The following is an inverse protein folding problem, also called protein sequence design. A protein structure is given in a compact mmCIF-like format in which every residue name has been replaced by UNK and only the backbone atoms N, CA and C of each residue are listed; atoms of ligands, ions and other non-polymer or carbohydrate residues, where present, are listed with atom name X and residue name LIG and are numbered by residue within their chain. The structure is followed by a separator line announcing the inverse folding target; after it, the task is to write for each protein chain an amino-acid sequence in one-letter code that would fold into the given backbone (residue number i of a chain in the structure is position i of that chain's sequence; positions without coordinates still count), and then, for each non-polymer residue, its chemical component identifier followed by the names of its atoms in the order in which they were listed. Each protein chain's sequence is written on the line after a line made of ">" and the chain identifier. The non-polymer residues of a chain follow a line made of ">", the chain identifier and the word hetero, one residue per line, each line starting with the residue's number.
data_IF_899543515397
#
_entry.id   IF_899543515397
#
_cell.length_a   1.000
_cell.length_b   1.000
_cell.length_c   1.000
_cell.angle_alpha   90.00
_cell.angle_beta   90.00
_cell.angle_gamma   90.00
#
_symmetry.space_group_name_H-M   'P 1'
#
loop_
_entity.id
_entity.type
_entity.pdbx_description
1 polymer ?
#
# COMPACT_ATOMS: atom_id res chain seq x y z
N UNK A 1 12.56 -17.17 1.73
CA UNK A 1 12.61 -18.58 1.41
C UNK A 1 12.37 -19.04 2.77
N UNK A 2 11.43 -20.17 3.04
CA UNK A 2 11.57 -21.39 4.01
C UNK A 2 10.72 -22.46 3.90
N UNK A 3 10.52 -23.61 4.79
CA UNK A 3 9.44 -24.67 4.53
C UNK A 3 8.55 -24.73 5.37
N UNK A 4 7.23 -25.29 5.00
CA UNK A 4 6.39 -24.92 5.90
C UNK A 4 5.50 -26.61 5.53
N UNK A 5 4.47 -26.92 6.48
CA UNK A 5 3.78 -28.05 6.56
C UNK A 5 2.85 -27.81 5.78
N UNK A 6 2.21 -28.40 4.90
CA UNK A 6 0.88 -28.47 4.23
C UNK A 6 0.75 -30.03 3.80
N UNK A 7 -0.70 -30.21 4.13
CA UNK A 7 -1.31 -31.69 3.91
C UNK A 7 -0.33 -32.67 4.39
N UNK A 8 0.38 -32.66 5.63
CA UNK A 8 1.06 -33.36 5.92
C UNK A 8 2.58 -33.64 5.26
N UNK A 9 2.59 -32.67 4.69
CA UNK A 9 4.16 -32.61 4.10
C UNK A 9 4.85 -31.25 3.87
N UNK A 10 5.96 -31.46 4.08
CA UNK A 10 7.07 -30.29 3.86
C UNK A 10 7.51 -29.83 2.45
N UNK A 11 6.71 -28.19 2.51
CA UNK A 11 6.95 -27.79 1.16
C UNK A 11 7.83 -26.59 1.24
N UNK A 12 8.97 -26.24 0.48
CA UNK A 12 9.78 -25.47 0.03
C UNK A 12 9.02 -24.06 -0.57
N UNK A 13 9.05 -23.11 0.36
CA UNK A 13 8.32 -22.01 -0.74
C UNK A 13 9.08 -20.80 -0.21
N UNK A 14 8.58 -19.90 -1.39
CA UNK A 14 8.81 -18.69 -2.19
C UNK A 14 7.25 -17.46 -1.37
N UNK A 15 7.86 -16.37 -0.09
CA UNK A 15 6.92 -15.75 -0.10
C UNK A 15 7.64 -14.36 -0.33
N UNK A 16 6.41 -13.48 -0.88
CA UNK A 16 6.97 -12.07 -1.56
C UNK A 16 6.13 -11.14 -1.14
N UNK A 17 6.50 -9.89 -0.01
CA UNK A 17 5.66 -8.89 -0.03
C UNK A 17 6.12 -7.93 -0.98
N UNK A 18 4.95 -7.82 -1.14
CA UNK A 18 4.26 -6.57 -2.73
C UNK A 18 4.23 -5.00 -2.20
N UNK A 19 4.38 -4.52 -2.88
CA UNK A 19 3.78 -2.94 -3.01
C UNK A 19 2.55 -2.93 -2.50
N UNK A 20 1.59 -4.00 -3.06
CA UNK A 20 0.01 -3.88 -2.35
C UNK A 20 -0.04 -3.96 -1.03
N UNK A 21 0.93 -4.40 -0.05
CA UNK A 21 0.57 -5.00 1.08
C UNK A 21 -0.26 -6.32 1.76
N UNK A 22 -0.10 -6.89 -0.02
CA UNK A 22 -0.35 -8.61 0.40
C UNK A 22 1.30 -9.55 0.33
N UNK A 23 1.15 -10.31 1.15
CA UNK A 23 2.41 -11.44 0.66
C UNK A 23 1.64 -12.97 0.11
N UNK A 24 2.47 -12.77 -1.27
CA UNK A 24 1.98 -13.81 -2.05
C UNK A 24 2.97 -15.00 -1.55
N UNK A 25 2.53 -16.32 -2.01
CA UNK A 25 3.90 -17.37 -1.36
C UNK A 25 3.11 -18.32 -2.40
N UNK A 26 4.04 -19.00 -2.68
CA UNK A 26 4.73 -19.77 -3.77
C UNK A 26 5.44 -21.25 -3.62
N UNK A 27 5.06 -22.46 -3.95
CA UNK A 27 5.63 -23.27 -3.88
C UNK A 27 7.08 -23.09 -4.85
N UNK A 28 8.65 -23.66 -4.42
CA UNK A 28 9.70 -22.92 -4.87
C UNK A 28 10.04 -23.60 -6.24
N UNK A 29 9.09 -25.32 -6.12
CA UNK A 29 9.70 -25.97 -6.99
C UNK A 29 8.85 -25.71 -8.24
N UNK A 30 7.39 -25.57 -8.11
CA UNK A 30 6.37 -25.71 -9.16
C UNK A 30 5.69 -24.54 -9.67
N UNK A 31 6.43 -23.02 -8.79
CA UNK A 31 5.89 -21.85 -8.97
C UNK A 31 4.07 -21.68 -8.65
N UNK A 32 3.02 -22.98 -7.99
CA UNK A 32 1.91 -22.70 -7.99
C UNK A 32 2.15 -21.82 -6.67
N UNK A 33 0.76 -21.39 -6.69
CA UNK A 33 0.54 -20.73 -5.26
C UNK A 33 -0.18 -21.48 -4.33
N UNK A 34 0.33 -20.89 -3.02
CA UNK A 34 0.17 -22.13 -2.05
C UNK A 34 -1.59 -21.78 -1.22
N UNK A 35 -1.77 -20.50 -1.82
CA UNK A 35 -3.19 -20.17 -1.76
C UNK A 35 -3.67 -19.87 -2.62
N UNK A 36 -5.40 -20.06 -3.12
CA UNK A 36 -5.87 -19.88 -4.35
C UNK A 36 -5.24 -18.03 -4.35
N UNK A 37 -5.33 -17.57 -5.77
CA UNK A 37 -5.20 -16.06 -6.14
C UNK A 37 -6.14 -15.70 -6.82
N UNK A 38 -7.05 -14.92 -6.70
CA UNK A 38 -8.44 -14.98 -7.44
C UNK A 38 -8.41 -13.03 -7.82
N UNK A 39 -8.59 -13.62 -9.49
CA UNK A 39 -8.57 -12.54 -10.11
C UNK A 39 -10.12 -11.54 -9.60
N UNK A 40 -10.25 -10.34 -9.05
CA UNK A 40 -10.78 -9.38 -8.43
C UNK A 40 -11.38 -8.00 -9.05
N UNK A 41 -12.56 -7.79 -9.17
CA UNK A 41 -12.54 -6.73 -10.06
C UNK A 41 -11.93 -5.75 -9.38
N UNK A 42 -11.47 -4.33 -10.39
CA UNK A 42 -10.74 -3.31 -9.79
C UNK A 42 -11.46 -1.82 -10.24
N UNK A 43 -11.28 -0.61 -9.99
CA UNK A 43 -12.22 0.77 -10.46
C UNK A 43 -11.59 0.62 -11.49
N UNK A 44 -12.51 0.76 -12.47
CA UNK A 44 -12.37 0.97 -14.18
C UNK A 44 -12.63 2.57 -15.13
N UNK A 45 -12.85 3.56 -13.27
CA UNK A 45 -13.07 4.83 -14.08
C UNK A 45 -12.36 6.00 -14.05
N UNK A 46 -11.30 5.52 -15.10
CA UNK A 46 -10.00 6.56 -15.54
C UNK A 46 -10.69 7.76 -15.97
N UNK A 47 -10.23 8.64 -15.61
CA UNK A 47 -10.40 10.13 -16.44
C UNK A 47 -9.12 10.82 -17.58
N UNK A 48 -8.19 9.85 -17.71
CA UNK A 48 -7.22 9.91 -18.57
C UNK A 48 -7.61 9.19 -20.41
N UNK A 49 -7.37 10.35 -20.98
CA UNK A 49 -7.43 10.01 -22.58
C UNK A 49 -7.16 8.94 -23.25
N UNK A 50 -7.79 8.16 -23.53
CA UNK A 50 -7.33 6.79 -24.36
C UNK A 50 -6.69 6.02 -23.15
N UNK A 51 -6.45 5.80 -22.20
CA UNK A 51 -6.27 4.84 -20.94
C UNK A 51 -7.28 3.82 -21.35
N UNK A 52 -7.12 2.25 -21.18
CA UNK A 52 -7.61 0.90 -21.38
C UNK A 52 -6.78 0.10 -19.99
N UNK A 53 -7.77 0.29 -19.31
CA UNK A 53 -7.57 -0.25 -17.81
C UNK A 53 -7.78 -1.63 -18.06
N UNK A 54 -6.60 -2.77 -17.19
CA UNK A 54 -7.19 -4.10 -16.97
C UNK A 54 -8.15 -4.29 -16.04
N UNK A 55 -9.25 -5.12 -16.26
CA UNK A 55 -10.70 -4.93 -15.18
C UNK A 55 -10.52 -5.52 -14.20
N UNK A 56 -9.43 -6.55 -13.82
CA UNK A 56 -9.27 -7.57 -12.63
C UNK A 56 -7.77 -6.84 -12.27
N UNK A 57 -7.50 -7.81 -10.92
CA UNK A 57 -6.24 -7.84 -10.35
C UNK A 57 -6.37 -8.91 -9.60
N UNK A 58 -5.27 -9.31 -9.26
CA UNK A 58 -4.97 -10.78 -8.59
C UNK A 58 -4.83 -10.83 -6.65
N UNK A 59 -5.67 -10.97 -6.29
CA UNK A 59 -5.48 -10.71 -4.63
C UNK A 59 -5.41 -12.31 -3.92
N UNK A 60 -4.59 -12.71 -3.15
CA UNK A 60 -4.10 -13.76 -2.60
C UNK A 60 -5.10 -14.13 -2.00
N UNK A 61 -6.06 -15.22 -1.62
CA UNK A 61 -7.23 -15.66 -0.36
C UNK A 61 -6.58 -15.24 0.54
N UNK A 62 -5.37 -15.82 1.11
CA UNK A 62 -4.72 -16.09 2.19
C UNK A 62 -2.65 -15.69 1.95
N UNK A 63 -2.15 -15.28 2.76
CA UNK A 63 -2.48 -14.84 4.06
C UNK A 63 -3.37 -13.66 3.93
N UNK A 64 -3.69 -13.21 5.43
CA UNK A 64 -4.36 -11.63 5.06
C UNK A 64 -3.23 -10.68 4.81
N UNK A 65 -3.32 -9.09 4.11
CA UNK A 65 -3.06 -8.14 4.34
C UNK A 65 -1.85 -7.83 5.54
N UNK A 66 -0.46 -7.18 5.34
CA UNK A 66 0.22 -6.94 6.32
C UNK A 66 -0.14 -5.32 5.97
N UNK A 67 -0.39 -4.41 5.08
CA UNK A 67 -0.71 -3.15 5.17
C UNK A 67 -2.11 -2.79 4.88
N UNK A 68 -3.34 -2.00 5.56
CA UNK A 68 -4.00 -1.36 5.30
C UNK A 68 -4.04 -0.99 4.26
N UNK A 69 -5.23 -1.43 3.28
CA UNK A 69 -6.35 -1.63 2.58
C UNK A 69 -7.24 -0.40 2.02
N UNK A 70 -7.22 0.33 3.18
CA UNK A 70 -7.86 1.71 2.84
C UNK A 70 -7.47 2.78 4.20
N UNK A 71 -7.87 3.86 3.59
CA UNK A 71 -7.46 4.76 4.10
C UNK A 71 -8.56 6.11 4.20
N UNK A 72 -9.20 6.90 5.53
CA UNK A 72 -9.82 7.77 5.45
C UNK A 72 -10.10 8.92 6.04
N UNK A 73 -11.01 9.75 6.12
CA UNK A 73 -10.76 10.96 6.80
C UNK A 73 -10.78 10.08 8.35
N UNK A 74 -11.34 9.24 9.07
CA UNK A 74 -11.02 8.99 10.33
C UNK A 74 -9.76 8.73 10.81
N UNK A 75 -8.99 8.26 9.79
CA UNK A 75 -7.95 7.50 10.07
C UNK A 75 -6.80 9.39 10.40
N UNK A 76 -6.94 10.58 10.52
CA UNK A 76 -6.76 11.62 10.83
C UNK A 76 -5.70 11.60 12.10
N UNK A 77 -5.16 12.39 12.39
CA UNK A 77 -4.13 12.22 13.82
C UNK A 77 -5.22 13.19 14.70
N UNK A 78 -5.41 13.11 15.55
CA UNK A 78 -6.67 14.00 16.47
C UNK A 78 -6.07 14.42 17.52
N UNK A 79 -4.67 14.38 17.70
CA UNK A 79 -3.45 14.95 18.56
C UNK A 79 -2.94 15.71 18.36
N UNK A 80 -2.34 15.44 17.42
CA UNK A 80 -1.18 16.76 16.29
C UNK A 80 -1.85 17.76 15.36
N UNK A 81 -2.70 17.45 14.37
CA UNK A 81 -3.73 18.88 13.95
C UNK A 81 -4.25 19.51 14.37
N UNK A 82 -4.33 20.80 14.23
CA UNK A 82 -5.54 22.06 14.98
C UNK A 82 -6.54 21.15 14.05
N UNK A 83 -7.76 21.88 14.78
CA UNK A 83 -8.98 21.63 14.34
C UNK A 83 -9.20 21.84 13.34
N UNK A 84 -8.45 23.24 13.06
CA UNK A 84 -8.61 23.48 11.57
C UNK A 84 -7.73 23.28 10.42
N UNK A 85 -6.43 22.65 10.42
CA UNK A 85 -5.66 21.22 9.86
C UNK A 85 -6.51 20.24 9.69
N UNK A 86 -6.98 19.66 10.71
CA UNK A 86 -7.78 18.26 10.41
C UNK A 86 -9.13 18.71 9.63
N UNK A 87 -9.85 19.58 9.51
CA UNK A 87 -10.66 19.88 8.66
C UNK A 87 -10.22 20.01 7.71
N UNK A 88 -9.43 20.69 6.66
CA UNK A 88 -8.75 21.35 5.91
C UNK A 88 -8.36 19.52 5.31
N UNK A 89 -7.87 19.02 5.34
CA UNK A 89 -7.27 17.58 5.30
C UNK A 89 -8.47 16.58 5.40
N UNK A 90 -9.95 16.51 5.95
CA UNK A 90 -11.04 16.39 6.22
C UNK A 90 -11.37 16.25 4.89
N UNK A 91 -11.57 17.63 4.17
CA UNK A 91 -12.43 18.20 3.07
C UNK A 91 -11.52 17.33 1.92
N UNK A 92 -10.20 17.94 1.89
CA UNK A 92 -9.46 17.26 0.50
C UNK A 92 -9.63 15.47 0.65
N UNK A 93 -9.35 15.07 2.03
CA UNK A 93 -9.64 13.58 1.37
C UNK A 93 -11.21 13.19 0.92
N UNK A 94 -11.88 13.93 1.91
CA UNK A 94 -13.60 13.33 0.98
C UNK A 94 -14.20 13.93 -0.53
N UNK A 95 -13.31 14.90 -1.26
CA UNK A 95 -13.23 15.21 -2.34
C UNK A 95 -12.32 14.46 -3.13
N UNK A 96 -11.38 13.83 -2.62
CA UNK A 96 -10.38 13.32 -3.55
C UNK A 96 -11.14 11.58 -4.03
N UNK A 97 -11.32 11.32 -4.91
CA UNK A 97 -11.27 9.56 -5.18
C UNK A 97 -10.44 9.19 -4.68
N UNK A 98 -11.75 7.52 -4.10
CA UNK A 98 -11.30 6.73 -3.13
C UNK A 98 -11.81 5.50 -3.17
N UNK A 99 -12.26 4.93 -3.98
CA UNK A 99 -12.72 3.70 -4.63
C UNK A 99 -12.19 2.56 -4.32
N UNK A 100 -11.09 2.68 -3.23
CA UNK A 100 -10.62 1.20 -2.74
C UNK A 100 -9.42 1.05 -4.08
N UNK A 101 -8.27 -0.17 -3.65
CA UNK A 101 -7.35 -0.29 -3.85
C UNK A 101 -7.17 -0.11 -5.70
N UNK A 102 -6.22 0.15 -6.54
CA UNK A 102 -6.13 0.43 -7.75
C UNK A 102 -7.32 1.03 -8.40
N UNK A 103 -7.40 2.44 -7.41
CA UNK A 103 -8.25 3.28 -8.28
C UNK A 103 -7.73 4.36 -9.16
N UNK A 104 -7.66 3.88 -10.33
CA UNK A 104 -7.13 4.91 -11.94
C UNK A 104 -6.77 6.07 -10.98
N UNK A 105 -5.20 6.92 -11.58
CA UNK A 105 -4.75 8.50 -10.88
C UNK A 105 -5.37 8.84 -12.46
N UNK A 106 -6.05 10.18 -11.63
CA UNK A 106 -6.59 10.90 -13.06
C UNK A 106 -6.04 12.04 -13.09
N UNK A 107 -7.09 13.10 -13.62
CA UNK A 107 -6.13 14.35 -13.32
C UNK A 107 -6.62 15.25 -12.07
N UNK A 108 -7.69 14.48 -11.36
CA UNK A 108 -8.92 15.09 -10.05
C UNK A 108 -7.69 14.21 -9.01
N UNK A 109 -7.49 14.94 -7.98
CA UNK A 109 -6.92 14.08 -6.57
C UNK A 109 -7.59 12.65 -6.37
N UNK A 110 -6.72 11.36 -6.06
CA UNK A 110 -7.05 9.89 -5.71
C UNK A 110 -6.21 9.91 -4.48
N UNK A 111 -6.69 8.67 -3.54
CA UNK A 111 -6.23 8.46 -2.68
C UNK A 111 -6.04 7.06 -2.49
N UNK A 112 -4.38 6.70 -2.56
CA UNK A 112 -3.86 5.70 -2.88
C UNK A 112 -3.46 4.91 -1.07
N UNK A 113 -4.09 3.79 -0.95
CA UNK A 113 -3.41 3.54 0.53
C UNK A 113 -3.49 1.55 -0.20
N UNK A 114 -2.10 0.87 0.31
CA UNK A 114 -0.82 1.48 0.14
C UNK A 114 -0.90 2.81 -0.61
N UNK A 115 0.23 4.11 -0.10
CA UNK A 115 0.43 4.73 -0.77
C UNK A 115 1.64 4.71 -1.86
N UNK A 116 2.33 4.99 -2.50
CA UNK A 116 3.53 5.77 -3.53
C UNK A 116 4.75 4.85 -2.59
N UNK A 117 4.62 4.98 -2.34
CA UNK A 117 6.21 4.01 -1.37
C UNK A 117 5.32 2.23 -1.58
N UNK A 118 4.30 1.96 -1.23
CA UNK A 118 3.72 0.64 -1.23
C UNK A 118 3.93 0.43 0.18
N UNK A 119 3.24 -1.03 0.54
CA UNK A 119 2.60 -1.13 1.87
C UNK A 119 4.30 -2.25 2.38
N UNK A 120 4.84 -2.70 1.33
CA UNK A 120 6.54 -2.79 1.93
C UNK A 120 7.82 -2.70 0.44
N UNK A 121 8.54 -2.28 0.92
CA UNK A 121 9.75 -2.41 -0.26
C UNK A 121 10.39 -3.60 0.01
N UNK A 122 11.04 -4.06 -1.24
CA UNK A 122 12.47 -5.11 -1.22
C UNK A 122 13.17 -4.74 0.29
N UNK A 123 13.45 -5.84 0.80
CA UNK A 123 14.55 -6.05 2.00
C UNK A 123 13.70 -6.18 3.13
N UNK A 124 12.44 -6.02 3.27
CA UNK A 124 11.39 -6.17 4.50
C UNK A 124 10.92 -7.11 4.93
N UNK A 125 11.79 -8.04 4.85
CA UNK A 125 11.19 -9.41 5.23
C UNK A 125 12.27 -10.55 6.01
N UNK A 126 11.77 -11.29 6.80
CA UNK A 126 12.49 -12.11 7.14
C UNK A 126 12.15 -13.52 7.54
N UNK A 127 12.84 -14.71 7.36
CA UNK A 127 12.06 -16.38 8.17
C UNK A 127 12.73 -16.88 8.40
N UNK A 128 11.81 -17.43 9.92
CA UNK A 128 12.15 -18.39 10.45
C UNK A 128 11.95 -20.26 9.91
N UNK A 129 13.16 -20.83 9.38
CA UNK A 129 12.71 -21.77 8.80
C UNK A 129 12.36 -22.88 9.71
N UNK A 130 12.57 -23.04 10.85
CA UNK A 130 12.48 -24.00 11.94
C UNK A 130 10.88 -23.93 11.86
N UNK A 131 9.96 -22.93 11.77
CA UNK A 131 8.47 -23.26 12.50
C UNK A 131 7.88 -22.23 11.14
N UNK A 132 8.29 -22.15 9.87
CA UNK A 132 7.19 -21.78 8.75
C UNK A 132 6.72 -20.51 8.97
N UNK A 133 7.62 -19.43 10.03
CA UNK A 133 7.28 -18.20 10.18
C UNK A 133 7.75 -17.83 8.77
N UNK A 134 7.21 -16.19 8.96
CA UNK A 134 7.72 -15.60 8.10
C UNK A 134 6.98 -14.27 8.51
N UNK A 135 8.00 -12.91 8.78
CA UNK A 135 8.33 -11.80 9.08
C UNK A 135 7.87 -10.67 7.81
N UNK A 136 7.38 -9.55 8.02
CA UNK A 136 6.94 -8.58 7.57
C UNK A 136 7.03 -7.22 7.72
N UNK A 137 8.01 -6.19 7.24
CA UNK A 137 7.88 -4.38 7.68
C UNK A 137 6.62 -3.89 6.72
N UNK A 138 5.37 -3.56 7.52
CA UNK A 138 4.76 -3.23 6.78
C UNK A 138 4.39 -1.71 6.81
N UNK A 139 4.20 -0.90 5.71
CA UNK A 139 3.88 0.57 5.46
C UNK A 139 2.30 0.90 5.63
N UNK A 140 2.00 1.69 6.55
CA UNK A 140 0.90 2.50 5.98
C UNK A 140 0.58 3.77 6.29
N UNK A 141 1.41 4.59 5.31
CA UNK A 141 1.42 5.55 4.52
C UNK A 141 0.77 5.59 3.21
N UNK A 142 -0.57 6.43 3.49
CA UNK A 142 -1.21 6.63 2.11
C UNK A 142 -0.34 8.09 1.37
N UNK A 143 -0.97 7.91 0.07
CA UNK A 143 -0.39 9.06 -0.57
C UNK A 143 -1.93 9.60 -1.36
N UNK A 144 -1.87 11.19 -1.45
CA UNK A 144 -2.62 11.45 -2.45
C UNK A 144 -2.08 11.76 -3.42
N UNK A 145 -2.50 11.35 -4.73
CA UNK A 145 -1.84 11.57 -6.15
C UNK A 145 -2.55 11.86 -7.47
N UNK A 146 -2.02 12.73 -8.03
CA UNK A 146 -3.09 12.98 -9.61
C UNK A 146 -1.91 13.30 -10.78
N UNK A 147 -2.85 13.17 -11.54
CA UNK A 147 -1.73 13.75 -13.11
C UNK A 147 -2.11 15.20 -13.27
N UNK A 148 -0.51 15.93 -13.41
CA UNK A 148 -0.62 17.18 -14.09
C UNK A 148 -0.93 16.84 -15.63
N UNK A 149 -1.95 18.55 -15.27
CA UNK A 149 -2.11 19.20 -17.01
C UNK A 149 -0.82 20.01 -17.41
N UNK A 150 -0.47 20.13 -18.97
CA UNK A 150 0.24 20.45 -19.67
C UNK A 150 -0.12 22.39 -19.44
N UNK A 151 1.07 22.86 -18.54
CA UNK A 151 1.33 24.17 -18.29
C UNK A 151 1.10 24.48 -16.56
N UNK A 152 0.62 23.38 -15.85
CA UNK A 152 0.39 23.35 -14.50
C UNK A 152 2.09 22.95 -13.59
N UNK A 153 2.27 24.13 -12.73
CA UNK A 153 3.20 24.16 -11.97
C UNK A 153 3.20 22.44 -11.21
N UNK A 154 4.31 22.20 -11.00
CA UNK A 154 4.94 20.66 -10.40
C UNK A 154 5.40 21.18 -9.14
N UNK A 155 5.48 20.95 -8.10
CA UNK A 155 6.10 20.97 -6.83
C UNK A 155 7.28 20.50 -7.45
N UNK A 156 8.79 21.71 -6.77
CA UNK A 156 10.23 21.00 -7.01
C UNK A 156 10.40 20.21 -6.26
N UNK A 157 11.36 18.83 -6.45
CA UNK A 157 12.12 18.41 -5.67
C UNK A 157 12.74 18.29 -5.07
N UNK A 158 12.54 17.92 -3.74
CA UNK A 158 13.07 18.22 -2.34
C UNK A 158 13.33 20.19 -2.62
N UNK A 159 12.73 20.65 -2.10
CA UNK A 159 12.58 22.57 -2.59
C UNK A 159 12.92 22.97 -3.20
N UNK A 160 13.46 22.33 -4.38
CA UNK A 160 13.60 22.78 -5.62
C UNK A 160 12.52 23.65 -6.61
N UNK A 161 13.00 24.86 -7.40
CA UNK A 161 11.94 25.51 -7.99
C UNK A 161 10.99 24.66 -8.73
N UNK A 162 9.76 24.83 -8.69
CA UNK A 162 8.61 24.80 -9.59
C UNK A 162 9.06 24.69 -10.71
N UNK A 163 8.73 23.17 -11.52
CA UNK A 163 8.26 23.12 -12.87
C UNK A 163 7.56 23.10 -13.20
N UNK A 164 7.54 23.88 -14.86
CA UNK A 164 6.32 23.71 -15.73
C UNK A 164 5.85 22.55 -16.39
N UNK A 165 5.14 22.03 -16.38
CA UNK A 165 4.75 20.33 -17.17
C UNK A 165 4.36 20.90 -18.60
N UNK A 166 5.28 20.26 -19.05
CA UNK A 166 5.47 20.85 -20.75
C UNK A 166 4.79 19.62 -21.48
N UNK A 167 4.53 19.46 -22.58
CA UNK A 167 3.25 19.30 -24.10
C UNK A 167 3.66 17.61 -23.74
N UNK A 168 3.36 16.56 -23.94
CA UNK A 168 3.74 15.00 -24.51
C UNK A 168 4.26 14.49 -23.31
N UNK A 169 4.37 15.37 -22.10
CA UNK A 169 4.59 14.36 -20.91
C UNK A 169 3.31 14.53 -19.56
N UNK A 170 3.48 13.51 -19.34
CA UNK A 170 2.44 12.48 -18.10
C UNK A 170 3.34 12.77 -16.95
N UNK A 171 3.20 13.78 -16.21
CA UNK A 171 3.24 13.94 -14.80
C UNK A 171 2.64 13.94 -13.26
N UNK A 172 2.95 13.04 -12.36
CA UNK A 172 2.41 12.56 -11.46
C UNK A 172 2.58 13.78 -10.51
N UNK A 173 2.30 14.56 -9.40
CA UNK A 173 2.06 15.23 -8.48
C UNK A 173 1.65 14.05 -7.34
N UNK A 174 2.47 13.85 -6.08
CA UNK A 174 2.13 13.23 -5.32
C UNK A 174 2.20 13.70 -3.71
N UNK A 175 1.42 14.04 -2.93
CA UNK A 175 1.32 14.09 -1.23
C UNK A 175 1.16 13.27 -0.43
N UNK A 176 2.39 12.94 0.24
CA UNK A 176 2.28 11.53 1.08
C UNK A 176 1.54 12.34 2.29
N UNK A 177 0.95 11.43 3.13
CA UNK A 177 0.37 11.87 4.12
C UNK A 177 1.18 11.03 5.30
N UNK A 178 2.16 12.32 5.65
CA UNK A 178 3.33 11.90 7.01
C UNK A 178 3.06 11.93 8.09
N UNK A 179 3.52 11.11 8.76
CA UNK A 179 3.18 10.41 10.61
C UNK A 179 2.53 11.39 11.15
N UNK A 180 2.80 12.82 11.36
CA UNK A 180 2.22 13.86 11.60
C UNK A 180 0.59 14.07 11.62
N UNK A 181 0.25 13.98 9.91
CA UNK A 181 -1.09 13.79 9.59
C UNK A 181 -1.99 12.74 9.87
N UNK A 182 -1.06 11.35 9.78
CA UNK A 182 -2.10 10.36 10.07
C UNK A 182 -1.66 9.73 11.36
N UNK A 183 -2.99 9.29 11.94
CA UNK A 183 -3.14 8.07 13.22
C UNK A 183 -1.90 6.99 13.35
N UNK A 184 -1.34 6.91 13.92
CA UNK A 184 -0.51 5.82 14.11
C UNK A 184 -1.29 4.07 13.84
N UNK A 185 -0.56 3.31 13.72
CA UNK A 185 1.13 2.53 13.23
C UNK A 185 1.49 3.14 12.02
N UNK A 186 2.34 3.67 11.67
CA UNK A 186 2.71 3.86 10.43
C UNK A 186 3.88 3.01 9.77
N UNK A 187 4.03 2.53 10.56
CA UNK A 187 4.82 0.84 9.98
C UNK A 187 4.52 0.12 11.02
N UNK A 188 4.84 -1.48 10.53
CA UNK A 188 3.85 -2.87 11.48
C UNK A 188 5.37 -3.47 11.07
N UNK A 189 5.47 -4.90 12.44
CA UNK A 189 6.04 -5.38 11.89
C UNK A 189 4.89 -6.77 12.71
N UNK A 190 4.97 -7.46 10.94
CA UNK A 190 3.53 -9.00 10.66
C UNK A 190 4.43 -9.84 11.50
N UNK A 191 3.69 -10.89 11.99
CA UNK A 191 4.76 -12.41 11.96
C UNK A 191 3.62 -12.91 11.59
N UNK A 192 3.92 -13.75 10.33
CA UNK A 192 3.21 -14.83 9.53
C UNK A 192 3.11 -16.78 10.20
N UNK A 193 2.15 -17.10 10.50
CA UNK A 193 2.04 -18.53 10.86
C UNK A 193 1.95 -19.06 9.07
N UNK A 194 3.14 -19.60 8.32
CA UNK A 194 2.89 -19.98 6.92
C UNK A 194 2.04 -21.06 6.60
N UNK A 195 2.41 -22.39 7.75
CA UNK A 195 1.92 -23.28 8.28
C UNK A 195 0.05 -23.04 7.72
N UNK A 196 -0.30 -21.87 8.23
CA UNK A 196 -1.80 -21.62 8.38
C UNK A 196 -2.59 -20.91 7.62
N UNK A 197 -1.41 -20.13 6.57
CA UNK A 197 -1.47 -18.70 6.21
C UNK A 197 -2.61 -17.70 6.70
N UNK A 198 -2.18 -17.19 8.08
CA UNK A 198 -2.51 -16.70 9.03
C UNK A 198 -1.39 -15.60 9.84
N UNK A 199 -2.00 -14.52 10.41
CA UNK A 199 -1.33 -13.47 11.20
C UNK A 199 -1.39 -14.21 12.76
N UNK A 200 -0.04 -14.55 12.76
CA UNK A 200 0.28 -14.77 14.54
C UNK A 200 0.20 -13.84 15.42
N UNK A 201 0.71 -12.61 14.59
CA UNK A 201 0.80 -11.17 15.31
C UNK A 201 1.12 -10.13 14.85
N UNK A 202 0.86 -8.72 14.68
CA UNK A 202 1.00 -7.73 14.26
C UNK A 202 1.49 -6.53 15.41
N UNK A 203 2.75 -6.01 15.47
CA UNK A 203 2.81 -5.10 16.25
C UNK A 203 3.04 -3.31 15.99
N UNK A 204 2.97 -2.12 16.27
CA UNK A 204 3.69 -1.09 15.54
C UNK A 204 4.79 -0.99 15.85
N UNK A 205 5.79 -0.42 14.60
CA UNK A 205 7.41 -0.30 14.96
C UNK A 205 7.42 1.02 14.99
N UNK A 206 8.65 1.86 15.95
CA UNK A 206 8.93 2.73 16.44
C UNK A 206 7.91 3.32 17.53
N UNK A 207 8.19 4.73 17.99
CA UNK A 207 7.88 5.11 18.64
C UNK A 207 7.65 6.62 18.39
N UNK A 208 6.45 7.74 18.12
CA UNK A 208 6.29 9.20 18.43
C UNK A 208 6.53 9.14 19.65
N UNK A 209 7.60 10.37 20.12
CA UNK A 209 7.63 10.48 21.49
C UNK A 209 6.55 12.09 21.66
N UNK A 210 5.80 12.45 20.68
CA UNK A 210 5.10 13.52 20.56
C UNK A 210 3.75 12.92 20.92
N UNK A 211 3.41 11.85 20.96
CA UNK A 211 2.10 11.38 20.69
C UNK A 211 1.69 11.00 22.93
#
# INVERSE_FOLDING_TARGET
>A
LTTIQQNDRAVDVVAVASKTGYLYVFDRVTGKPIWPIEERPVPQNTTVPGESLWPTQPFPTAPPPFSKQKFTADDLNPHILTAQEREEFRQRILKARNDGPFTPIGFDEVVHMPGNQGGSNWGSTGANPSDGSVYVIGFNVPTIIRLLKTGELRSGRAGGPPEKVVDGRWVTEGFGLFPTIISPPWTTLTAYDLNQGAIKWQIGLGADLRL
#
